data_IF_348888442890
#
_entry.id   IF_348888442890
#
_cell.length_a   1.000
_cell.length_b   1.000
_cell.length_c   1.000
_cell.angle_alpha   90.00
_cell.angle_beta   90.00
_cell.angle_gamma   90.00
#
_symmetry.space_group_name_H-M   'P 1'
#
loop_
_entity.id
_entity.type
_entity.pdbx_description
1 polymer ?
#
# COMPACT_ATOMS: atom_id res chain seq x y z
N UNK A 1 -33.36 38.87 -9.50
CA UNK A 1 -32.88 37.57 -9.81
C UNK A 1 -31.94 37.03 -10.02
N UNK A 2 -31.51 37.58 -11.21
CA UNK A 2 -30.06 36.95 -11.83
C UNK A 2 -28.76 37.20 -10.95
N UNK A 3 -28.75 38.05 -9.61
CA UNK A 3 -27.71 38.23 -8.64
C UNK A 3 -28.02 37.27 -7.32
N UNK A 4 -28.68 36.90 -7.12
CA UNK A 4 -28.85 35.46 -6.38
C UNK A 4 -28.61 34.20 -6.49
N UNK A 5 -28.80 34.18 -8.23
CA UNK A 5 -27.98 32.68 -8.57
C UNK A 5 -26.57 32.94 -8.73
N UNK A 6 -26.16 34.08 -8.63
CA UNK A 6 -24.77 33.85 -8.99
C UNK A 6 -23.75 33.92 -7.08
N UNK A 7 -24.35 33.87 -6.38
CA UNK A 7 -24.37 34.11 -4.78
C UNK A 7 -24.33 32.95 -4.29
N UNK A 8 -25.30 31.48 -4.91
CA UNK A 8 -25.92 30.75 -4.58
C UNK A 8 -24.64 29.13 -5.30
N UNK A 9 -24.33 29.62 -6.03
CA UNK A 9 -23.34 29.52 -7.08
C UNK A 9 -21.62 29.02 -6.52
N UNK A 10 -21.58 30.19 -5.81
CA UNK A 10 -20.03 30.46 -5.47
C UNK A 10 -19.91 29.79 -3.72
N UNK A 11 -21.17 30.01 -3.62
CA UNK A 11 -21.45 29.29 -1.65
C UNK A 11 -21.10 27.56 -1.93
N UNK A 12 -21.72 26.90 -3.52
CA UNK A 12 -21.43 25.85 -3.63
C UNK A 12 -20.03 25.11 -3.82
N UNK A 13 -18.98 26.07 -4.19
CA UNK A 13 -17.55 26.44 -4.68
C UNK A 13 -16.95 26.59 -3.11
N UNK A 14 -17.99 26.66 -2.17
CA UNK A 14 -17.10 26.52 -0.74
C UNK A 14 -17.53 25.52 0.11
N UNK A 15 -17.63 24.72 -0.44
CA UNK A 15 -17.84 23.20 0.82
C UNK A 15 -16.49 22.90 0.45
N UNK A 16 -15.89 22.65 1.29
CA UNK A 16 -14.55 21.69 1.33
C UNK A 16 -14.94 20.44 0.81
N UNK A 17 -14.38 19.83 0.02
CA UNK A 17 -14.84 18.34 0.15
C UNK A 17 -13.85 17.38 0.93
N UNK A 18 -14.67 17.08 2.08
CA UNK A 18 -14.36 16.18 2.76
C UNK A 18 -14.00 15.44 2.76
N UNK A 19 -12.10 15.47 2.39
CA UNK A 19 -11.41 14.19 2.29
C UNK A 19 -11.71 13.40 3.13
N UNK A 20 -12.71 12.46 2.24
CA UNK A 20 -12.95 11.04 3.24
C UNK A 20 -11.78 9.88 2.91
N UNK A 21 -11.46 9.84 4.30
CA UNK A 21 -10.64 8.94 4.42
C UNK A 21 -10.83 7.48 3.93
N UNK A 22 -9.48 6.49 3.28
CA UNK A 22 -9.65 5.74 3.21
C UNK A 22 -9.87 4.73 3.81
N UNK A 23 -11.19 3.65 3.31
CA UNK A 23 -11.94 2.29 3.77
C UNK A 23 -10.21 0.81 3.71
N UNK A 24 -9.62 0.51 4.70
CA UNK A 24 -9.26 -0.70 4.64
C UNK A 24 -9.83 -1.73 4.93
N UNK A 25 -10.07 -3.19 4.62
CA UNK A 25 -10.85 -3.94 4.74
C UNK A 25 -9.79 -5.75 4.94
N UNK A 26 -9.48 -5.98 6.22
CA UNK A 26 -9.03 -7.08 6.75
C UNK A 26 -9.55 -8.40 6.09
N UNK A 27 -9.29 -9.43 4.98
CA UNK A 27 -9.73 -10.38 4.66
C UNK A 27 -8.91 -11.58 5.11
N UNK A 28 -7.61 -11.94 5.76
CA UNK A 28 -7.09 -12.45 6.32
C UNK A 28 -5.58 -12.01 6.25
N UNK A 29 -4.82 -13.52 6.08
CA UNK A 29 -3.91 -13.96 5.88
C UNK A 29 -3.74 -14.51 4.37
N UNK A 30 -3.04 -13.75 3.80
CA UNK A 30 -2.64 -14.63 2.62
C UNK A 30 -1.52 -14.90 2.14
N UNK A 31 -0.48 -15.29 2.90
CA UNK A 31 0.87 -16.31 2.87
C UNK A 31 1.15 -15.65 4.57
N UNK A 32 0.90 -17.20 5.27
CA UNK A 32 0.98 -17.53 6.26
C UNK A 32 2.99 -16.85 6.50
N UNK A 33 3.24 -16.39 7.39
CA UNK A 33 4.75 -16.40 7.81
C UNK A 33 5.19 -17.45 9.12
N UNK A 34 6.15 -17.07 9.54
CA UNK A 34 6.70 -17.82 11.12
C UNK A 34 6.74 -16.94 11.95
N UNK A 35 6.70 -17.36 13.13
CA UNK A 35 6.94 -16.65 14.75
C UNK A 35 8.16 -16.54 14.89
N UNK A 36 8.82 -15.23 14.81
CA UNK A 36 9.68 -14.43 15.16
C UNK A 36 10.00 -13.77 16.70
N UNK A 37 11.43 -13.21 17.04
CA UNK A 37 11.84 -12.86 17.85
C UNK A 37 13.13 -11.84 17.53
N UNK A 38 12.66 -10.98 17.89
CA UNK A 38 13.74 -9.66 17.91
C UNK A 38 13.96 -8.38 18.75
N UNK A 39 14.83 -7.52 18.73
CA UNK A 39 15.24 -6.45 19.52
C UNK A 39 13.93 -5.05 18.64
N UNK A 40 13.88 -4.34 19.38
CA UNK A 40 13.89 -2.70 19.43
C UNK A 40 14.13 -1.94 20.51
N UNK A 41 15.11 -1.11 20.32
CA UNK A 41 15.73 -0.50 21.66
C UNK A 41 16.05 -1.40 22.72
N UNK A 42 16.83 -2.52 22.44
CA UNK A 42 17.10 -3.50 23.61
C UNK A 42 15.81 -4.25 24.12
N UNK A 43 14.83 -4.03 23.85
CA UNK A 43 13.49 -4.67 24.38
C UNK A 43 13.54 -5.84 22.81
N UNK A 44 13.15 -6.80 23.73
CA UNK A 44 12.52 -8.21 22.91
C UNK A 44 10.96 -8.09 22.81
N UNK A 45 11.25 -8.12 21.25
CA UNK A 45 9.77 -8.53 20.53
C UNK A 45 9.06 -10.21 20.10
N UNK A 46 8.47 -10.64 20.09
CA UNK A 46 7.61 -11.81 19.77
C UNK A 46 6.47 -11.40 18.32
N UNK A 47 6.76 -11.74 17.83
CA UNK A 47 5.50 -11.56 16.25
C UNK A 47 4.94 -12.60 15.25
N UNK A 48 3.86 -13.29 14.81
CA UNK A 48 3.95 -13.31 14.11
C UNK A 48 4.18 -12.72 12.65
N UNK A 49 4.92 -13.41 11.57
CA UNK A 49 4.82 -13.02 10.38
C UNK A 49 3.68 -13.47 9.34
N UNK A 50 3.20 -12.49 8.35
CA UNK A 50 2.60 -13.02 7.37
C UNK A 50 2.37 -11.84 6.39
N UNK A 51 1.95 -12.04 4.97
CA UNK A 51 1.66 -10.84 4.13
C UNK A 51 -0.03 -11.25 4.34
N UNK A 52 -0.48 -9.79 4.02
CA UNK A 52 -2.07 -10.00 4.42
C UNK A 52 -2.55 -9.77 3.29
N UNK A 53 -3.82 -10.24 3.58
CA UNK A 53 -5.37 -10.12 2.65
C UNK A 53 -5.74 -9.10 2.91
N UNK A 54 -5.90 -7.99 2.23
CA UNK A 54 -6.75 -6.43 2.37
C UNK A 54 -7.34 -6.16 1.14
N UNK A 55 -8.34 -5.25 1.30
CA UNK A 55 -9.32 -4.78 0.29
C UNK A 55 -8.94 -3.01 0.58
N UNK A 56 -8.66 -2.66 -0.34
CA UNK A 56 -8.64 -0.86 -0.27
C UNK A 56 -9.94 -0.13 -1.03
N UNK A 57 -10.59 0.24 -0.43
CA UNK A 57 -11.84 0.68 -1.32
C UNK A 57 -12.96 -0.02 -2.51
N UNK A 58 -12.54 -0.95 -1.58
CA UNK A 58 -13.36 -2.58 -2.30
C UNK A 58 -12.64 -3.13 -3.53
N UNK A 59 -11.25 -2.55 -3.64
CA UNK A 59 -10.55 -3.11 -4.64
C UNK A 59 -9.25 -4.30 -3.79
N UNK A 60 -8.98 -5.14 -4.53
CA UNK A 60 -8.44 -6.24 -3.97
C UNK A 60 -6.80 -5.52 -4.38
N UNK A 61 -6.06 -5.69 -3.06
CA UNK A 61 -4.70 -5.58 -2.70
C UNK A 61 -3.77 -6.60 -3.08
N UNK A 62 -2.60 -6.70 -3.91
CA UNK A 62 -1.90 -7.49 -4.40
C UNK A 62 -1.37 -8.48 -3.10
N UNK A 63 -0.48 -7.04 -2.46
CA UNK A 63 0.40 -7.95 -1.31
C UNK A 63 0.28 -6.63 -0.23
N UNK A 64 0.18 -6.68 1.19
CA UNK A 64 -0.06 -6.20 2.05
C UNK A 64 0.97 -6.75 3.46
N UNK A 65 1.71 -5.52 4.45
CA UNK A 65 2.37 -6.13 5.64
C UNK A 65 2.88 -4.97 6.34
N UNK A 66 2.78 -4.90 7.74
CA UNK A 66 2.94 -4.33 8.49
C UNK A 66 4.03 -3.47 8.97
N UNK A 67 3.72 -2.13 8.83
CA UNK A 67 5.43 -1.23 9.03
C UNK A 67 5.61 -1.52 10.51
N UNK A 68 5.18 -1.40 11.06
CA UNK A 68 6.09 -1.62 12.88
C UNK A 68 5.17 -2.42 13.25
N UNK A 69 6.46 -3.43 14.53
CA UNK A 69 6.06 -4.51 15.11
C UNK A 69 5.75 -4.23 16.26
N UNK A 70 5.72 -2.92 16.43
CA UNK A 70 4.98 -2.17 17.84
C UNK A 70 3.21 -1.93 18.44
N UNK A 71 3.32 -1.68 16.55
CA UNK A 71 1.51 -1.90 16.91
C UNK A 71 0.45 -2.91 16.66
N UNK A 72 -0.50 -3.01 16.30
CA UNK A 72 -1.16 -4.51 16.17
C UNK A 72 -3.08 -3.99 15.55
N UNK A 73 -3.67 -4.86 14.99
CA UNK A 73 -4.76 -4.58 14.46
C UNK A 73 -4.89 -4.50 12.96
N UNK A 74 -5.21 -4.55 11.77
CA UNK A 74 -5.55 -4.43 10.49
C UNK A 74 -6.80 -3.84 10.60
N UNK A 75 -7.34 -3.09 8.99
CA UNK A 75 -8.50 -3.06 8.61
C UNK A 75 -8.99 -1.45 9.20
N UNK A 76 -10.58 -0.62 8.61
CA UNK A 76 -10.57 0.22 9.36
C UNK A 76 -10.39 1.58 8.65
N UNK A 77 -10.25 2.83 9.37
CA UNK A 77 -10.04 3.78 8.27
C UNK A 77 -8.22 4.23 8.29
N UNK A 78 -8.17 4.57 7.40
CA UNK A 78 -6.23 4.89 6.59
C UNK A 78 -6.34 5.89 5.57
N UNK A 79 -5.62 6.65 6.45
CA UNK A 79 -5.14 7.95 5.22
C UNK A 79 -3.73 7.26 4.37
N UNK A 80 -3.93 7.11 3.03
CA UNK A 80 -3.33 6.46 2.26
C UNK A 80 -2.88 7.29 1.11
N UNK A 81 -1.31 7.19 1.20
CA UNK A 81 -0.13 8.11 0.02
C UNK A 81 0.36 7.17 -0.66
N UNK A 82 0.32 7.69 -2.20
CA UNK A 82 1.11 6.96 -3.43
C UNK A 82 2.82 7.19 -2.93
N UNK A 83 3.50 6.05 -3.11
CA UNK A 83 5.19 6.17 -2.84
C UNK A 83 5.57 7.24 -3.85
N UNK A 84 4.86 7.50 -4.95
CA UNK A 84 5.66 8.42 -5.63
C UNK A 84 5.25 10.36 -5.43
N UNK A 85 4.28 10.02 -4.06
CA UNK A 85 4.41 11.37 -3.68
C UNK A 85 4.94 11.88 -2.54
N UNK A 86 5.79 10.51 -1.44
CA UNK A 86 6.70 10.84 -0.96
C UNK A 86 7.99 11.55 -1.25
N UNK A 87 8.96 12.35 -0.67
CA UNK A 87 10.10 12.78 -0.93
C UNK A 87 10.97 11.73 -0.82
N UNK A 88 11.95 10.88 -1.48
CA UNK A 88 12.84 9.76 -1.59
C UNK A 88 13.85 10.12 -0.25
N UNK A 89 14.44 11.00 -0.62
CA UNK A 89 15.63 11.44 -0.26
C UNK A 89 15.24 11.73 1.49
N UNK A 90 13.90 12.51 2.04
CA UNK A 90 13.54 12.24 3.26
C UNK A 90 12.45 10.92 3.71
N UNK A 91 12.22 9.95 2.88
CA UNK A 91 11.61 8.83 3.40
C UNK A 91 12.34 7.27 2.32
N UNK A 92 13.45 7.69 2.42
CA UNK A 92 14.49 6.76 1.56
C UNK A 92 14.19 5.04 1.89
N UNK A 93 14.09 4.54 3.64
CA UNK A 93 13.48 3.40 4.12
C UNK A 93 12.29 2.94 3.62
N UNK A 94 11.22 3.42 3.44
CA UNK A 94 10.14 3.66 2.62
C UNK A 94 10.08 2.97 1.39
N UNK A 95 11.22 3.76 0.60
CA UNK A 95 11.37 3.41 -0.91
C UNK A 95 11.88 2.25 -1.04
N UNK A 96 12.79 1.83 -0.19
CA UNK A 96 13.80 0.32 0.57
C UNK A 96 12.58 -0.84 0.89
N UNK A 97 11.28 0.16 1.72
CA UNK A 97 10.82 -1.40 1.64
C UNK A 97 9.71 -1.82 0.76
N UNK A 98 9.50 -0.85 0.18
CA UNK A 98 8.52 -0.92 -1.12
C UNK A 98 9.45 -1.86 -2.15
N UNK A 99 10.64 -1.84 -2.63
CA UNK A 99 11.51 -2.63 -3.55
C UNK A 99 11.71 -4.14 -2.80
N UNK A 100 11.69 -4.18 -1.38
CA UNK A 100 12.19 -5.59 -0.60
C UNK A 100 10.53 -6.49 -1.13
N UNK A 101 9.46 -5.73 -0.90
CA UNK A 101 8.19 -5.98 -1.86
C UNK A 101 8.28 -6.33 -2.88
N UNK A 102 8.40 -5.68 -4.23
CA UNK A 102 8.16 -5.32 -5.25
C UNK A 102 9.62 -6.59 -5.95
N UNK A 103 10.89 -7.33 -5.07
CA UNK A 103 10.98 -7.90 -5.36
C UNK A 103 11.30 -9.35 -4.92
N UNK A 104 10.67 -9.53 -3.92
CA UNK A 104 10.70 -10.48 -2.89
C UNK A 104 9.20 -11.17 -1.91
N UNK A 105 8.19 -10.05 -1.79
CA UNK A 105 6.81 -10.27 -1.82
C UNK A 105 6.10 -11.22 -2.43
N UNK A 106 5.71 -12.81 -2.03
CA UNK A 106 5.36 -13.61 -2.42
C UNK A 106 3.83 -13.32 -3.48
N UNK A 107 2.87 -12.51 -2.82
CA UNK A 107 2.20 -12.12 -3.66
C UNK A 107 2.13 -11.32 -4.90
N UNK A 108 3.32 -10.89 -4.97
CA UNK A 108 3.93 -10.25 -6.42
C UNK A 108 4.73 -10.48 -7.43
N UNK A 109 4.81 -12.26 -7.02
CA UNK A 109 5.53 -13.47 -8.08
C UNK A 109 6.51 -13.76 -7.72
N UNK A 110 7.13 -13.39 -6.43
CA UNK A 110 8.53 -13.57 -5.99
C UNK A 110 8.60 -15.28 -5.97
N UNK A 111 9.48 -16.19 -7.25
CA UNK A 111 9.57 -17.26 -7.20
C UNK A 111 10.80 -17.77 -6.76
N UNK A 112 10.78 -18.90 -6.30
CA UNK A 112 12.63 -19.01 -5.68
C UNK A 112 12.26 -20.57 -5.64
N UNK A 113 12.97 -21.39 -6.08
CA UNK A 113 13.64 -23.07 -6.21
C UNK A 113 14.12 -23.07 -4.81
N UNK A 114 14.42 -22.30 -4.08
CA UNK A 114 15.13 -22.15 -2.80
C UNK A 114 14.73 -21.76 -1.75
N UNK A 115 13.34 -20.93 -1.60
CA UNK A 115 12.73 -20.71 -0.54
C UNK A 115 11.18 -20.49 -1.13
N UNK A 116 10.21 -21.31 0.14
CA UNK A 116 9.24 -21.16 0.10
C UNK A 116 8.54 -20.11 0.26
N UNK A 117 7.12 -19.33 -0.20
CA UNK A 117 6.64 -18.39 0.30
C UNK A 117 6.30 -18.31 1.54
N UNK A 118 6.66 -19.19 2.68
CA UNK A 118 6.66 -19.02 3.82
C UNK A 118 7.39 -17.99 4.63
N UNK A 119 8.92 -18.80 3.97
CA UNK A 119 10.08 -18.46 4.47
C UNK A 119 10.35 -16.34 3.80
N UNK A 120 9.70 -16.58 2.37
CA UNK A 120 9.83 -15.09 1.58
C UNK A 120 9.12 -14.21 2.51
N UNK A 121 8.11 -14.49 2.84
CA UNK A 121 7.16 -13.61 3.83
C UNK A 121 7.34 -13.04 4.94
N UNK A 122 8.32 -14.20 5.85
CA UNK A 122 8.69 -13.65 7.00
C UNK A 122 9.90 -13.10 6.45
N UNK A 123 10.88 -13.30 5.69
CA UNK A 123 12.01 -12.36 5.62
C UNK A 123 11.76 -11.22 5.13
N UNK A 124 10.36 -10.63 3.96
CA UNK A 124 9.84 -9.57 3.55
C UNK A 124 9.26 -8.62 5.03
N UNK A 125 8.43 -9.50 5.79
CA UNK A 125 7.63 -8.79 6.81
C UNK A 125 8.67 -8.41 7.90
N UNK A 126 9.94 -8.85 8.31
CA UNK A 126 10.94 -9.32 9.30
C UNK A 126 11.89 -8.01 8.51
N UNK A 127 12.07 -7.52 7.30
CA UNK A 127 12.94 -6.38 6.61
C UNK A 127 11.95 -5.09 6.95
N UNK A 128 10.75 -5.58 6.40
CA UNK A 128 10.20 -4.08 6.24
C UNK A 128 10.27 -3.28 8.31
N UNK A 129 9.98 -4.54 8.85
CA UNK A 129 10.31 -3.76 10.26
C UNK A 129 11.72 -3.45 10.62
N UNK A 130 12.55 -3.78 10.20
CA UNK A 130 13.94 -3.34 10.29
C UNK A 130 14.24 -2.15 9.65
N UNK A 131 13.37 -1.44 8.62
CA UNK A 131 13.42 -0.07 8.35
C UNK A 131 12.45 0.92 8.88
N UNK A 132 11.28 0.20 8.63
CA UNK A 132 10.15 1.14 9.02
C UNK A 132 9.48 1.38 10.64
N UNK A 133 9.94 0.06 11.38
CA UNK A 133 9.45 0.16 13.06
C UNK A 133 10.57 1.24 13.77
N UNK A 134 9.40 2.65 14.28
CA UNK A 134 9.97 3.11 14.60
C UNK A 134 10.84 3.17 16.21
N UNK A 135 12.05 3.71 16.43
CA UNK A 135 13.06 4.01 17.30
C UNK A 135 13.25 4.81 18.24
N UNK A 136 14.15 4.62 19.11
CA UNK A 136 14.82 6.06 19.48
C UNK A 136 16.16 6.19 19.60
N UNK A 137 16.50 4.34 19.76
CA UNK A 137 17.89 3.96 19.50
C UNK A 137 18.14 3.19 18.51
N UNK A 138 17.82 2.15 18.78
CA UNK A 138 18.31 0.95 17.75
C UNK A 138 16.83 0.40 17.03
N UNK A 139 16.95 0.30 15.55
CA UNK A 139 15.96 -0.20 14.22
C UNK A 139 15.27 -1.64 14.80
N UNK A 140 14.49 -2.18 14.68
CA UNK A 140 13.72 -3.35 14.92
C UNK A 140 14.95 -4.34 14.37
N UNK A 141 15.92 -6.01 15.09
CA UNK A 141 15.88 -6.14 14.62
C UNK A 141 16.08 -7.93 14.45
N UNK A 142 16.15 -8.58 13.66
CA UNK A 142 15.59 -9.73 13.86
C UNK A 142 16.39 -10.84 14.16
N UNK A 143 16.37 -11.28 15.29
CA UNK A 143 16.99 -12.69 16.38
C UNK A 143 17.16 -13.93 15.91
N UNK A 144 15.83 -14.14 15.63
CA UNK A 144 15.65 -16.02 15.36
C UNK A 144 13.94 -15.82 15.21
N UNK A 145 14.19 -16.77 14.30
CA UNK A 145 13.15 -17.25 13.79
C UNK A 145 12.15 -18.86 14.94
N UNK A 146 10.96 -19.04 15.38
CA UNK A 146 11.24 -19.53 16.35
C UNK A 146 10.11 -20.77 16.37
N UNK A 147 9.18 -20.07 15.03
CA UNK A 147 8.52 -21.75 14.43
C UNK A 147 9.01 -21.98 13.13
N UNK A 148 8.48 -23.00 12.65
CA UNK A 148 8.89 -23.87 11.62
C UNK A 148 10.51 -25.23 11.72
N UNK A 149 10.30 -25.74 10.43
CA UNK A 149 11.69 -26.45 10.59
C UNK A 149 12.74 -25.78 10.90
N UNK A 150 14.28 -26.65 11.45
CA UNK A 150 15.44 -25.70 11.73
C UNK A 150 15.61 -25.44 10.11
N UNK A 151 15.55 -25.90 9.19
CA UNK A 151 16.07 -25.05 7.77
C UNK A 151 14.93 -23.93 7.41
N UNK A 152 14.05 -23.69 7.49
CA UNK A 152 12.77 -23.05 7.30
C UNK A 152 13.40 -21.75 8.15
N UNK A 153 14.01 -21.95 9.48
CA UNK A 153 14.65 -20.84 10.50
C UNK A 153 15.51 -20.06 9.83
N UNK A 154 16.10 -21.15 9.35
CA UNK A 154 18.14 -20.47 9.07
C UNK A 154 17.97 -19.72 7.81
N UNK A 155 16.99 -20.39 6.62
CA UNK A 155 17.01 -20.11 5.29
C UNK A 155 15.83 -18.18 5.29
N UNK A 156 15.33 -18.68 6.21
CA UNK A 156 14.47 -17.42 6.55
C UNK A 156 15.29 -16.22 7.31
N UNK A 157 16.17 -16.50 7.75
CA UNK A 157 16.97 -15.29 8.49
C UNK A 157 17.89 -15.10 7.40
N UNK A 158 18.68 -15.65 7.01
CA UNK A 158 19.39 -15.54 5.38
C UNK A 158 18.86 -14.89 4.27
N UNK A 159 17.57 -15.39 4.52
CA UNK A 159 17.12 -15.00 3.03
C UNK A 159 16.87 -12.91 3.46
N UNK A 160 16.42 -12.47 5.22
CA UNK A 160 15.88 -11.84 5.33
C UNK A 160 17.31 -10.77 5.36
N UNK A 161 18.62 -11.42 5.66
CA UNK A 161 19.93 -10.44 5.76
C UNK A 161 20.19 -10.26 4.81
N UNK A 162 20.15 -11.05 3.47
CA UNK A 162 20.32 -10.92 1.60
C UNK A 162 19.42 -9.66 1.86
N UNK A 163 18.13 -9.62 1.97
CA UNK A 163 17.37 -8.73 1.47
C UNK A 163 17.80 -7.12 1.73
N UNK A 164 18.13 -7.14 2.97
CA UNK A 164 18.54 -5.91 4.00
C UNK A 164 19.58 -5.56 3.13
N UNK A 165 20.78 -6.60 2.61
CA UNK A 165 22.24 -6.24 2.02
C UNK A 165 21.82 -5.48 0.75
N UNK A 166 20.97 -6.04 -0.21
CA UNK A 166 20.82 -5.83 -1.24
C UNK A 166 20.21 -4.44 -1.67
N UNK A 167 18.76 -4.05 -0.79
CA UNK A 167 18.40 -2.90 -0.69
C UNK A 167 18.88 -1.47 -0.27
N UNK A 168 19.75 -1.67 0.31
CA UNK A 168 20.73 -0.91 1.05
C UNK A 168 22.03 -0.29 -0.40
N UNK A 169 21.60 -1.27 -1.24
CA UNK A 169 22.85 -1.01 -2.59
C UNK A 169 21.99 0.21 -3.43
N UNK A 170 20.99 -0.21 -3.40
CA UNK A 170 19.48 0.40 -4.94
C UNK A 170 19.66 1.95 -4.63
N UNK A 171 19.90 2.32 -6.16
CA UNK A 171 19.43 3.64 -7.03
C UNK A 171 18.20 3.66 -7.44
N UNK A 172 17.40 4.40 -6.24
CA UNK A 172 16.14 4.79 -6.82
C UNK A 172 15.80 6.40 -7.70
N UNK A 173 17.00 6.70 -7.88
CA UNK A 173 16.28 7.62 -9.15
C UNK A 173 16.60 6.76 -10.31
N UNK A 174 17.04 5.89 -10.76
CA UNK A 174 16.94 4.95 -11.80
C UNK A 174 15.77 4.10 -11.62
N UNK A 175 15.73 2.96 -10.63
CA UNK A 175 14.34 2.36 -10.27
C UNK A 175 13.09 2.49 -11.07
N UNK A 176 12.63 1.24 -11.88
CA UNK A 176 10.99 1.50 -11.69
C UNK A 176 10.79 0.43 -11.30
N UNK A 177 9.13 0.96 -10.73
CA UNK A 177 8.62 -0.50 -9.62
C UNK A 177 7.71 -1.24 -10.42
N UNK A 178 7.34 -2.04 -10.48
CA UNK A 178 6.41 -3.19 -11.36
C UNK A 178 5.18 -3.06 -10.96
N UNK A 179 5.31 -3.12 -9.65
CA UNK A 179 3.56 -2.27 -9.01
C UNK A 179 3.06 -0.93 -8.03
N UNK A 180 2.40 -0.57 -7.89
CA UNK A 180 2.17 0.95 -7.20
C UNK A 180 2.10 0.69 -5.69
N UNK A 181 2.89 1.26 -5.32
CA UNK A 181 2.91 1.17 -3.82
C UNK A 181 2.38 2.66 -2.99
N UNK A 182 1.55 1.94 -1.90
CA UNK A 182 1.08 2.92 -1.02
C UNK A 182 1.25 2.35 0.61
N UNK A 183 1.30 3.65 1.43
CA UNK A 183 1.14 3.32 2.81
C UNK A 183 -0.04 4.48 3.01
N UNK A 184 -0.24 3.53 3.59
CA UNK A 184 -1.06 4.07 4.97
C UNK A 184 -1.53 3.97 6.58
N UNK A 185 -1.42 4.80 6.70
CA UNK A 185 -1.20 5.53 8.54
C UNK A 185 -2.80 5.10 9.21
N UNK A 186 -2.67 4.58 10.16
CA UNK A 186 -4.02 4.28 10.96
C UNK A 186 -4.45 5.77 11.22
N UNK A 187 -6.04 6.02 11.43
CA UNK A 187 -6.66 6.40 12.02
C UNK A 187 -6.96 6.13 13.17
N UNK A 188 -7.16 4.94 13.55
CA UNK A 188 -7.41 4.27 14.59
C UNK A 188 -6.33 3.21 15.79
N UNK A 189 -5.28 4.36 15.48
CA UNK A 189 -4.25 2.93 16.39
C UNK A 189 -3.84 1.78 15.95
N UNK A 190 -4.58 1.61 14.70
CA UNK A 190 -4.05 0.07 14.46
C UNK A 190 -2.47 -0.03 13.90
N UNK A 191 -2.34 -0.85 13.01
CA UNK A 191 -1.21 -0.90 11.95
C UNK A 191 -1.00 -0.64 11.05
N UNK A 192 -0.35 0.85 10.66
CA UNK A 192 0.23 0.85 9.27
C UNK A 192 0.62 0.07 8.36
N UNK A 193 0.20 0.04 7.25
CA UNK A 193 0.45 -0.93 6.16
C UNK A 193 1.43 -0.34 4.94
N UNK A 194 2.09 -1.39 4.66
CA UNK A 194 2.85 -0.81 3.22
C UNK A 194 2.16 -1.94 2.28
N UNK A 195 1.62 -1.74 1.42
CA UNK A 195 0.84 -2.45 0.62
C UNK A 195 1.28 -2.00 -1.15
N UNK A 196 0.75 -3.16 -1.61
CA UNK A 196 1.12 -3.19 -3.28
C UNK A 196 -0.05 -3.50 -4.20
N UNK A 197 -0.62 -2.49 -5.20
CA UNK A 197 -1.95 -2.68 -6.47
C UNK A 197 -1.00 -2.74 -7.76
N UNK A 198 -1.86 -3.61 -8.57
CA UNK A 198 -1.40 -3.86 -9.83
C UNK A 198 -1.23 -1.90 -10.64
N UNK A 199 -0.15 -2.32 -11.06
CA UNK A 199 -0.03 -1.30 -12.44
C UNK A 199 -0.97 -1.24 -13.06
N UNK A 200 -2.03 -0.26 -13.15
CA UNK A 200 -3.13 -0.01 -14.32
C UNK A 200 -2.55 0.61 -15.26
N UNK A 201 -2.09 -0.16 -16.58
CA UNK A 201 -1.79 0.24 -17.71
C UNK A 201 -3.42 1.21 -18.38
N UNK A 202 -3.01 2.21 -17.79
CA UNK A 202 -3.68 3.47 -18.49
C UNK A 202 -5.69 3.26 -18.23
N UNK A 203 -5.90 4.29 -17.41
CA UNK A 203 -7.27 5.09 -16.40
C UNK A 203 -8.09 4.87 -17.63
N UNK A 204 -9.50 5.15 -17.02
CA UNK A 204 -10.30 6.53 -17.96
C UNK A 204 -10.64 7.22 -16.73
N UNK A 205 -9.60 8.46 -17.44
CA UNK A 205 -9.81 9.69 -16.26
C UNK A 205 -11.01 10.57 -16.60
N UNK A 206 -11.18 11.29 -15.23
CA UNK A 206 -12.29 11.75 -15.31
C UNK A 206 -13.10 12.85 -16.13
N UNK A 207 -11.94 13.07 -17.55
CA UNK A 207 -12.30 13.83 -18.78
C UNK A 207 -13.22 12.83 -19.55
N UNK A 208 -13.03 11.65 -19.05
CA UNK A 208 -13.55 10.55 -20.54
C UNK A 208 -15.31 10.15 -20.20
N UNK A 209 -15.91 10.56 -18.04
CA UNK A 209 -17.02 10.86 -18.10
C UNK A 209 -17.44 12.41 -18.29
N UNK A 210 -16.72 13.23 -18.72
CA UNK A 210 -16.88 14.24 -18.88
C UNK A 210 -16.95 14.26 -20.10
N UNK A 211 -16.80 13.86 -21.34
CA UNK A 211 -16.85 13.69 -22.81
C UNK A 211 -18.32 12.46 -23.15
N UNK A 212 -18.61 11.27 -22.29
CA UNK A 212 -19.67 10.81 -22.30
C UNK A 212 -20.91 11.63 -21.92
N UNK A 213 -21.00 12.79 -20.64
CA UNK A 213 -21.61 13.31 -20.30
C UNK A 213 -22.13 14.54 -21.34
N UNK A 214 -21.34 14.89 -22.07
CA UNK A 214 -21.34 15.98 -23.31
C UNK A 214 -22.07 15.30 -24.48
N UNK A 215 -21.64 14.05 -24.58
CA UNK A 215 -22.44 13.47 -26.00
C UNK A 215 -23.65 13.61 -25.80
N UNK A 216 -24.12 13.10 -23.89
CA UNK A 216 -25.51 12.30 -23.53
C UNK A 216 -26.06 14.23 -24.23
N UNK A 217 -25.87 14.97 -23.80
CA UNK A 217 -26.45 16.14 -23.36
C UNK A 217 -26.21 16.67 -25.44
N UNK A 218 -25.44 16.59 -26.01
CA UNK A 218 -25.63 16.87 -27.30
C UNK A 218 -26.68 16.37 -27.77
N UNK A 219 -27.05 15.22 -27.97
CA UNK A 219 -27.81 13.81 -28.25
C UNK A 219 -29.49 14.31 -27.92
N UNK A 220 -29.68 14.57 -26.59
CA UNK A 220 -30.52 15.29 -26.09
C UNK A 220 -30.82 16.46 -26.93
N UNK A 221 -30.19 17.87 -27.44
CA UNK A 221 -30.33 18.74 -27.65
C UNK A 221 -30.95 18.47 -29.12
N UNK A 222 -30.03 18.01 -29.64
CA UNK A 222 -30.19 17.20 -31.05
C UNK A 222 -32.15 16.77 -31.19
N UNK A 223 -32.64 16.10 -30.29
CA UNK A 223 -33.85 15.54 -30.36
C UNK A 223 -35.08 16.39 -30.18
N UNK A 224 -34.68 17.69 -29.27
CA UNK A 224 -35.57 18.70 -29.02
C UNK A 224 -35.56 19.72 -30.77
N UNK A 225 -34.91 19.28 -30.93
CA UNK A 225 -34.38 20.74 -32.79
C UNK A 225 -35.32 20.22 -33.49
N UNK A 226 -35.37 18.23 -33.37
CA UNK A 226 -36.30 17.97 -34.86
C UNK A 226 -37.54 18.17 -34.17
N UNK A 227 -38.18 18.05 -32.97
CA UNK A 227 -39.59 18.01 -32.78
C UNK A 227 -40.04 19.70 -32.99
N UNK A 228 -39.23 20.64 -33.10
CA UNK A 228 -39.79 22.04 -33.08
C UNK A 228 -39.76 22.18 -34.61
N UNK A 229 -39.01 21.09 -35.56
CA UNK A 229 -39.54 21.71 -37.14
C UNK A 229 -40.94 20.70 -37.83
N UNK A 230 -41.33 19.64 -36.91
CA UNK A 230 -42.30 19.09 -37.41
C UNK A 230 -44.18 19.41 -36.79
N UNK A 231 -43.84 20.69 -36.46
CA UNK A 231 -45.04 21.20 -35.84
C UNK A 231 -45.00 22.74 -36.84
#
# INVERSE_FOLDING_TARGET
MKRVLTAVFLALLLIPGAALADTITYNGIQQPGLNIKGYVDYNRKYASTGEFDISWNEEEVLAAYCTSILSYGVGGSYNVTALSDFDYSIYNNLYRAAWIMDNYAPGLGYDSDYYSDTMAATAVQSAIWALLTPYRYSPFYLSSVTSGSSTERYRSKELYTQILAESAGIDFGSYAFQNMFYFADSNQNKQDLLFATAKTSSVPEPGSMLLFGSALLGAWGYRFRLRKKSA
#
